data_IF_315905737065
#
_entry.id   IF_315905737065
#
_cell.length_a   1.000
_cell.length_b   1.000
_cell.length_c   1.000
_cell.angle_alpha   90.00
_cell.angle_beta   90.00
_cell.angle_gamma   90.00
#
_symmetry.space_group_name_H-M   'P 1'
#
loop_
_entity.id
_entity.type
_entity.pdbx_description
1 polymer ?
#
# COMPACT_ATOMS: atom_id res chain seq x y z
N UNK A 1 6.00 8.93 -32.49
CA UNK A 1 5.03 7.82 -31.56
C UNK A 1 5.37 8.71 -30.09
N UNK A 2 4.28 9.46 -29.70
CA UNK A 2 3.97 9.77 -28.27
C UNK A 2 3.25 8.73 -27.64
N UNK A 3 3.63 8.06 -27.20
CA UNK A 3 2.86 7.31 -26.20
C UNK A 3 3.30 7.50 -24.58
N UNK A 4 2.36 7.74 -24.07
CA UNK A 4 1.98 7.02 -23.06
C UNK A 4 3.06 7.56 -21.93
N UNK A 5 3.54 8.67 -21.22
CA UNK A 5 3.96 9.21 -19.74
C UNK A 5 3.08 8.70 -18.55
N UNK A 6 1.24 8.08 -18.69
CA UNK A 6 0.54 8.49 -17.29
C UNK A 6 0.71 5.99 -17.75
N UNK A 7 0.27 5.78 -18.70
CA UNK A 7 0.54 4.56 -18.75
C UNK A 7 1.87 3.86 -18.05
N UNK A 8 3.01 3.95 -18.50
CA UNK A 8 3.95 3.51 -17.37
C UNK A 8 4.26 3.56 -16.07
N UNK A 9 3.23 5.03 -15.32
CA UNK A 9 3.37 5.46 -14.03
C UNK A 9 2.24 4.32 -13.27
N UNK A 10 1.06 4.13 -14.27
CA UNK A 10 0.06 3.20 -13.82
C UNK A 10 0.34 1.87 -13.30
N UNK A 11 1.44 1.12 -14.60
CA UNK A 11 2.15 0.00 -14.31
C UNK A 11 3.23 -0.12 -13.33
N UNK A 12 3.87 0.54 -12.99
CA UNK A 12 4.63 0.83 -11.80
C UNK A 12 3.88 0.34 -10.66
N UNK A 13 2.96 1.41 -10.34
CA UNK A 13 2.37 1.68 -8.95
C UNK A 13 1.28 -0.21 -8.56
N UNK A 14 0.96 -1.23 -9.98
CA UNK A 14 0.25 -2.04 -9.91
C UNK A 14 1.66 -3.00 -9.24
N UNK A 15 2.93 -3.10 -10.42
CA UNK A 15 3.86 -3.80 -10.07
C UNK A 15 3.88 -4.05 -8.51
N UNK A 16 4.46 -2.69 -8.07
CA UNK A 16 4.69 -2.09 -6.36
C UNK A 16 3.60 -2.89 -5.78
N UNK A 17 2.60 -2.26 -5.70
CA UNK A 17 1.48 -3.03 -4.82
C UNK A 17 1.18 -4.52 -4.74
N UNK A 18 1.10 -5.23 -5.91
CA UNK A 18 1.48 -6.63 -5.89
C UNK A 18 2.66 -7.40 -5.29
N UNK A 19 3.93 -6.66 -5.55
CA UNK A 19 4.58 -7.83 -4.20
C UNK A 19 4.60 -7.21 -3.05
N UNK A 20 4.80 -5.80 -2.27
CA UNK A 20 3.92 -5.76 -1.24
C UNK A 20 3.24 -6.70 -0.70
N UNK A 21 1.87 -6.60 -1.88
CA UNK A 21 0.87 -7.61 -1.06
C UNK A 21 1.52 -8.82 -1.16
N UNK A 22 2.06 -9.06 -2.28
CA UNK A 22 2.39 -11.03 -1.92
C UNK A 22 2.99 -11.11 -0.20
N UNK A 23 4.30 -10.57 -0.56
CA UNK A 23 4.77 -10.34 0.62
C UNK A 23 4.03 -9.94 2.13
N UNK A 24 2.78 -9.12 2.28
CA UNK A 24 2.47 -9.54 3.24
C UNK A 24 1.12 -10.57 3.67
N UNK A 25 0.81 -11.26 2.37
CA UNK A 25 -0.16 -12.44 3.16
C UNK A 25 1.04 -13.67 3.12
N UNK A 26 2.55 -13.95 2.40
CA UNK A 26 3.18 -14.75 3.00
C UNK A 26 3.71 -14.20 4.27
N UNK A 27 4.07 -13.41 4.47
CA UNK A 27 4.26 -13.00 5.96
C UNK A 27 3.02 -13.21 6.87
N UNK A 28 1.52 -12.92 6.65
CA UNK A 28 0.44 -13.46 7.43
C UNK A 28 0.42 -14.77 7.70
N UNK A 29 0.57 -15.65 6.50
CA UNK A 29 0.69 -16.99 6.53
C UNK A 29 1.78 -17.55 7.71
N UNK A 30 3.28 -17.31 7.50
CA UNK A 30 3.66 -17.41 8.36
C UNK A 30 4.35 -17.18 9.75
N UNK A 31 3.87 -16.07 9.91
CA UNK A 31 4.31 -15.95 11.31
C UNK A 31 2.73 -14.80 12.26
N UNK A 32 1.48 -14.87 11.45
CA UNK A 32 0.42 -14.52 11.52
C UNK A 32 0.56 -12.71 11.96
N UNK A 33 -1.08 -12.84 12.04
CA UNK A 33 -1.60 -11.06 12.06
C UNK A 33 -1.12 -10.02 12.55
N UNK A 34 -0.11 -10.29 14.05
CA UNK A 34 0.43 -9.60 15.06
C UNK A 34 1.63 -9.10 14.63
N UNK A 35 2.73 -10.09 13.81
CA UNK A 35 4.28 -9.87 13.73
C UNK A 35 4.40 -8.64 12.76
N UNK A 36 6.28 -7.69 13.54
CA UNK A 36 6.39 -6.83 12.92
C UNK A 36 6.36 -6.62 11.59
N UNK A 37 6.95 -8.03 10.61
CA UNK A 37 6.61 -7.77 9.60
C UNK A 37 5.16 -7.88 8.80
N UNK A 38 3.98 -8.48 9.23
CA UNK A 38 3.33 -7.81 8.86
C UNK A 38 2.64 -5.94 8.90
N UNK A 39 2.74 -5.42 9.95
CA UNK A 39 3.01 -4.35 10.25
C UNK A 39 3.68 -3.47 9.12
N UNK A 40 5.10 -3.95 8.70
CA UNK A 40 5.60 -3.57 7.97
C UNK A 40 5.28 -3.13 6.63
N UNK A 41 4.68 -4.52 6.22
CA UNK A 41 4.38 -4.57 4.81
C UNK A 41 2.84 -3.52 4.19
N UNK A 42 2.37 -3.71 5.38
CA UNK A 42 0.64 -2.80 5.67
C UNK A 42 1.01 -1.33 5.67
N UNK A 43 2.37 -0.88 6.51
CA UNK A 43 3.03 0.70 6.46
C UNK A 43 3.21 0.68 4.86
N UNK A 44 4.42 -0.03 4.15
CA UNK A 44 4.20 -0.14 2.77
C UNK A 44 3.59 0.41 1.74
N UNK A 45 1.99 -0.63 2.09
CA UNK A 45 0.96 -0.60 1.73
C UNK A 45 0.34 1.21 1.36
N UNK A 46 0.34 1.30 2.74
CA UNK A 46 0.04 2.89 3.18
C UNK A 46 0.69 3.69 2.47
N UNK A 47 2.01 3.79 2.25
CA UNK A 47 2.85 4.69 1.50
C UNK A 47 2.81 4.70 0.10
N UNK A 48 2.66 3.62 -0.16
CA UNK A 48 2.68 3.46 -1.94
C UNK A 48 1.07 4.39 -2.40
N UNK A 49 0.04 4.53 -1.63
CA UNK A 49 -1.34 4.45 -1.36
C UNK A 49 -1.29 6.51 -1.23
N UNK A 50 -0.64 6.72 -0.43
CA UNK A 50 0.39 8.14 0.29
C UNK A 50 0.81 8.80 -1.25
N UNK A 51 2.05 8.27 -1.67
CA UNK A 51 2.88 8.55 -1.96
C UNK A 51 1.89 8.83 -3.96
N UNK A 52 1.11 8.19 -4.36
CA UNK A 52 0.81 8.18 -6.36
C UNK A 52 -0.78 9.00 -6.02
N UNK A 53 -1.50 8.52 -4.81
CA UNK A 53 -2.89 9.03 -4.25
C UNK A 53 -3.25 10.19 -3.67
N UNK A 54 -2.12 10.77 -3.31
CA UNK A 54 -2.17 12.03 -1.97
C UNK A 54 -3.03 11.80 -0.76
N UNK A 55 -3.44 10.39 -0.58
CA UNK A 55 -4.27 10.32 0.82
C UNK A 55 -3.31 10.41 1.92
N UNK A 56 -3.32 11.75 2.41
CA UNK A 56 -2.55 11.91 3.39
C UNK A 56 -3.79 11.03 4.91
N UNK A 57 -2.98 10.67 5.57
CA UNK A 57 -3.10 9.84 6.71
C UNK A 57 -4.32 10.51 8.01
N UNK A 58 -4.39 11.89 7.42
CA UNK A 58 -5.05 12.98 7.96
C UNK A 58 -6.74 12.46 8.25
N UNK A 59 -6.94 11.34 7.88
CA UNK A 59 -8.58 11.52 8.04
C UNK A 59 -8.90 9.94 8.62
N UNK A 60 -8.47 9.04 9.44
CA UNK A 60 -8.95 7.98 10.49
C UNK A 60 -8.93 8.66 11.75
N UNK A 61 -9.20 10.13 11.56
CA UNK A 61 -10.20 10.32 12.84
C UNK A 61 -11.35 10.25 12.38
N UNK A 62 -11.86 8.67 12.40
CA UNK A 62 -13.43 8.63 12.16
C UNK A 62 -13.59 9.18 13.66
N UNK A 63 -14.60 10.24 13.88
CA UNK A 63 -14.68 10.89 14.92
C UNK A 63 -15.45 9.82 15.81
N UNK A 64 -15.24 9.84 16.85
CA UNK A 64 -15.78 9.40 17.93
C UNK A 64 -16.82 10.31 17.96
N UNK A 65 -18.06 9.92 17.16
CA UNK A 65 -19.13 10.57 17.65
C UNK A 65 -20.24 10.04 18.70
N UNK A 66 -20.37 11.06 19.48
CA UNK A 66 -21.10 10.95 20.82
C UNK A 66 -20.61 9.74 21.82
#
# INVERSE_FOLDING_TARGET
MKMGGSIMILKKIVDEYEIIKGNLNEARMNFGNHHHLVTEYQNQLDDLCTRYFGVNKTNSKLKKEK
#
